data_IF_952249414532
#
_entry.id   IF_952249414532
#
_cell.length_a   1.000
_cell.length_b   1.000
_cell.length_c   1.000
_cell.angle_alpha   90.00
_cell.angle_beta   90.00
_cell.angle_gamma   90.00
#
_symmetry.space_group_name_H-M   'P 1'
#
loop_
_entity.id
_entity.type
_entity.pdbx_description
1 polymer ?
#
# COMPACT_ATOMS: atom_id res chain seq x y z
N UNK A 1 -27.14 14.73 17.30
CA UNK A 1 -27.08 16.07 16.84
C UNK A 1 -27.14 16.33 15.23
N UNK A 2 -27.87 17.58 15.18
CA UNK A 2 -28.72 17.26 13.82
C UNK A 2 -27.50 18.58 12.69
N UNK A 3 -26.33 18.95 13.64
CA UNK A 3 -25.39 19.61 13.20
C UNK A 3 -24.29 18.41 12.39
N UNK A 4 -23.82 17.64 13.61
CA UNK A 4 -23.17 16.35 12.83
C UNK A 4 -23.51 15.68 11.91
N UNK A 5 -24.97 15.64 11.33
CA UNK A 5 -25.35 14.58 10.54
C UNK A 5 -25.16 15.63 9.07
N UNK A 6 -25.61 16.63 9.14
CA UNK A 6 -25.00 18.15 7.81
C UNK A 6 -23.63 17.85 7.63
N UNK A 7 -23.14 17.55 8.48
CA UNK A 7 -21.52 17.47 8.33
C UNK A 7 -20.83 16.26 8.01
N UNK A 8 -21.51 15.05 7.99
CA UNK A 8 -21.43 14.12 7.50
C UNK A 8 -21.71 14.10 5.88
N UNK A 9 -22.64 14.40 5.69
CA UNK A 9 -23.48 14.70 4.66
C UNK A 9 -23.10 15.29 3.72
N UNK A 10 -22.69 16.82 4.44
CA UNK A 10 -21.50 17.44 3.12
C UNK A 10 -19.96 17.02 3.01
N UNK A 11 -19.35 16.70 4.30
CA UNK A 11 -18.21 15.74 4.09
C UNK A 11 -18.17 14.56 2.92
N UNK A 12 -19.03 13.81 3.38
CA UNK A 12 -19.31 12.45 2.88
C UNK A 12 -19.19 12.59 0.81
N UNK A 13 -20.11 13.94 0.73
CA UNK A 13 -20.49 14.11 -1.26
C UNK A 13 -18.75 14.80 -1.11
N UNK A 14 -18.63 15.37 -0.65
CA UNK A 14 -17.05 15.96 -1.15
C UNK A 14 -15.59 15.13 -1.15
N UNK A 15 -15.51 14.09 -0.45
CA UNK A 15 -14.46 13.46 0.12
C UNK A 15 -14.34 12.26 0.07
N UNK A 16 -15.98 11.41 0.11
CA UNK A 16 -15.53 10.40 -0.24
C UNK A 16 -16.46 9.28 -1.34
N UNK A 17 -17.19 10.40 -2.23
CA UNK A 17 -17.43 10.13 -3.63
C UNK A 17 -16.25 9.48 -4.67
N UNK A 18 -16.23 8.82 -5.26
CA UNK A 18 -14.96 8.56 -6.23
C UNK A 18 -15.22 8.95 -7.37
N UNK A 19 -14.14 9.74 -8.40
CA UNK A 19 -14.17 10.00 -9.69
C UNK A 19 -12.78 9.71 -10.28
N UNK A 20 -12.98 8.23 -11.35
CA UNK A 20 -11.57 7.84 -12.31
C UNK A 20 -11.06 9.05 -12.40
N UNK A 21 -9.54 8.96 -11.71
CA UNK A 21 -8.90 9.48 -12.30
C UNK A 21 -7.01 8.59 -13.27
N UNK A 22 -6.64 9.52 -14.29
CA UNK A 22 -5.28 8.55 -14.61
C UNK A 22 -4.93 7.34 -13.28
N UNK A 23 -4.51 8.17 -12.39
CA UNK A 23 -3.96 6.99 -10.97
C UNK A 23 -4.59 5.99 -11.15
N UNK A 24 -6.20 5.77 -11.39
CA UNK A 24 -6.94 4.42 -11.16
C UNK A 24 -6.67 3.52 -12.29
N UNK A 25 -5.47 3.83 -13.42
CA UNK A 25 -5.37 2.94 -14.45
C UNK A 25 -4.23 2.67 -14.57
N UNK A 26 -3.43 3.16 -13.31
CA UNK A 26 -1.56 2.62 -13.21
C UNK A 26 -1.63 1.23 -13.37
N UNK A 27 -0.75 0.60 -13.83
CA UNK A 27 0.12 -0.66 -13.52
C UNK A 27 -0.98 -1.58 -13.94
N UNK A 28 -0.83 -1.11 -14.82
CA UNK A 28 -1.95 -2.10 -16.20
C UNK A 28 -3.50 -2.07 -15.35
N UNK A 29 -4.13 -1.43 -15.23
CA UNK A 29 -5.51 -1.59 -15.05
C UNK A 29 -6.22 -0.90 -15.77
N UNK A 30 -5.60 -0.87 -16.98
CA UNK A 30 -6.24 -0.12 -18.41
C UNK A 30 -7.87 -0.25 -18.09
N UNK A 31 -8.34 -1.36 -17.93
CA UNK A 31 -9.67 -1.44 -17.96
C UNK A 31 -10.81 -1.37 -16.91
N UNK A 32 -9.93 -1.10 -15.78
CA UNK A 32 -10.57 -1.14 -14.84
C UNK A 32 -10.16 -0.41 -13.73
N UNK A 33 -10.79 -0.17 -12.56
CA UNK A 33 -10.35 0.70 -11.57
C UNK A 33 -9.41 0.29 -10.69
N UNK A 34 -8.36 0.46 -10.32
CA UNK A 34 -7.08 -0.34 -9.23
C UNK A 34 -7.72 0.25 -7.98
N UNK A 35 -8.59 0.76 -7.49
CA UNK A 35 -9.45 1.05 -6.26
C UNK A 35 -10.18 0.42 -5.60
N UNK A 36 -10.81 -0.30 -7.41
CA UNK A 36 -12.01 -1.73 -7.15
C UNK A 36 -13.39 -0.95 -6.87
N UNK A 37 -13.05 0.24 -7.80
CA UNK A 37 -14.28 0.68 -8.32
C UNK A 37 -15.19 0.61 -8.86
N UNK A 38 -16.33 0.33 -9.56
CA UNK A 38 -17.29 0.33 -8.65
C UNK A 38 -17.75 -0.71 -7.31
N UNK A 39 -17.76 -0.62 -6.20
CA UNK A 39 -17.82 -1.21 -4.95
C UNK A 39 -18.90 -2.23 -5.34
N UNK A 40 -19.19 -3.17 -4.85
CA UNK A 40 -20.66 -4.23 -4.61
C UNK A 40 -21.67 -3.31 -3.87
N UNK A 41 -22.86 -3.08 -4.72
CA UNK A 41 -24.20 -2.68 -3.69
C UNK A 41 -24.31 -3.58 -2.81
N UNK A 42 -24.59 -3.40 -1.34
CA UNK A 42 -24.91 -4.36 -0.47
C UNK A 42 -26.36 -3.44 0.43
N UNK A 43 -27.67 -4.12 0.14
CA UNK A 43 -28.81 -3.87 0.90
C UNK A 43 -28.95 -3.60 2.27
N UNK A 44 -28.30 -4.42 3.06
CA UNK A 44 -28.12 -4.71 4.31
C UNK A 44 -26.72 -5.60 4.66
N UNK A 45 -25.99 -4.85 6.08
CA UNK A 45 -24.65 -5.83 6.29
C UNK A 45 -25.62 -7.37 6.63
N UNK A 46 -24.35 -8.15 6.44
CA UNK A 46 -24.62 -9.53 6.78
C UNK A 46 -23.47 -10.39 7.28
N UNK A 47 -23.16 -11.54 7.67
CA UNK A 47 -22.12 -12.47 7.90
C UNK A 47 -22.39 -13.55 6.90
N UNK A 48 -21.23 -13.92 6.15
CA UNK A 48 -20.98 -14.74 4.86
C UNK A 48 -20.40 -15.96 5.89
N UNK A 49 -20.92 -16.94 5.66
CA UNK A 49 -20.13 -18.18 6.56
C UNK A 49 -19.39 -18.58 5.87
N UNK A 50 -19.50 -18.62 4.48
CA UNK A 50 -18.07 -19.08 3.30
C UNK A 50 -17.14 -18.95 3.69
N UNK A 51 -17.14 -17.20 3.51
CA UNK A 51 -15.67 -16.73 3.23
C UNK A 51 -15.32 -16.20 4.75
N UNK A 52 -16.45 -16.51 6.08
CA UNK A 52 -16.07 -15.93 7.48
C UNK A 52 -15.91 -14.41 7.50
N UNK A 53 -16.50 -13.78 6.61
CA UNK A 53 -16.88 -12.24 6.50
C UNK A 53 -17.54 -11.75 6.82
N UNK A 54 -17.47 -10.77 7.79
CA UNK A 54 -18.57 -9.28 8.19
C UNK A 54 -18.84 -8.58 6.56
N UNK A 55 -20.13 -8.64 6.02
CA UNK A 55 -20.07 -7.77 4.96
C UNK A 55 -20.77 -6.54 5.49
N UNK A 56 -20.54 -5.66 5.05
CA UNK A 56 -21.01 -3.99 5.29
C UNK A 56 -22.20 -3.44 3.92
N UNK A 57 -23.08 -2.65 4.92
CA UNK A 57 -23.76 -2.27 3.82
C UNK A 57 -23.20 -1.15 3.30
N UNK A 58 -23.67 -1.08 1.64
CA UNK A 58 -23.35 -0.16 0.61
C UNK A 58 -24.49 0.28 -0.48
N UNK A 59 -24.65 1.47 0.20
CA UNK A 59 -26.09 1.72 -0.52
C UNK A 59 -25.39 2.85 -1.82
N UNK A 60 -24.45 2.82 -1.89
CA UNK A 60 -23.80 3.74 -3.32
C UNK A 60 -22.28 2.93 -3.57
N UNK A 61 -22.30 2.35 -4.98
CA UNK A 61 -21.11 1.93 -5.49
C UNK A 61 -19.69 2.97 -5.41
N UNK A 62 -20.28 4.33 -5.49
CA UNK A 62 -18.99 5.03 -5.69
C UNK A 62 -18.45 5.38 -4.39
N UNK A 63 -19.20 4.78 -3.16
CA UNK A 63 -18.72 5.87 -2.29
C UNK A 63 -17.84 5.15 -1.19
N UNK A 64 -16.61 5.34 0.16
CA UNK A 64 -15.56 4.68 0.28
C UNK A 64 -16.39 4.47 1.41
N UNK A 65 -16.37 3.41 1.68
CA UNK A 65 -16.11 2.65 3.31
C UNK A 65 -15.30 3.98 4.55
N UNK A 66 -16.24 4.45 4.82
CA UNK A 66 -16.04 6.01 6.13
C UNK A 66 -16.68 5.46 7.33
N UNK A 67 -15.96 6.07 8.21
CA UNK A 67 -16.75 6.23 9.41
C UNK A 67 -16.71 7.76 9.95
N UNK A 68 -17.80 8.21 10.42
CA UNK A 68 -18.98 9.62 10.03
C UNK A 68 -18.17 10.01 11.05
N UNK A 69 -17.12 9.29 12.43
CA UNK A 69 -16.79 10.20 13.30
C UNK A 69 -15.15 11.15 12.57
N UNK A 70 -14.61 9.95 12.46
CA UNK A 70 -13.28 10.12 11.57
C UNK A 70 -13.64 10.94 10.42
N UNK A 71 -14.32 11.07 9.65
CA UNK A 71 -14.56 11.96 8.95
C UNK A 71 -15.07 13.32 8.79
N UNK A 72 -16.06 13.95 10.06
CA UNK A 72 -16.23 15.30 10.56
C UNK A 72 -14.75 15.71 11.25
N UNK A 73 -14.22 14.75 12.26
CA UNK A 73 -13.16 15.15 12.60
C UNK A 73 -11.57 15.13 12.29
N UNK A 74 -11.63 14.69 11.08
CA UNK A 74 -10.51 15.11 10.31
C UNK A 74 -10.56 15.69 8.75
N UNK A 75 -12.08 15.37 8.24
CA UNK A 75 -12.25 16.48 6.70
C UNK A 75 -11.35 16.01 5.39
N UNK A 76 -11.31 14.52 5.84
CA UNK A 76 -10.44 13.70 4.73
C UNK A 76 -10.85 12.76 4.04
N UNK A 77 -10.34 12.13 2.81
CA UNK A 77 -10.97 10.79 2.22
C UNK A 77 -10.34 9.53 2.97
N UNK A 78 -10.65 8.67 3.15
CA UNK A 78 -10.66 7.32 3.85
C UNK A 78 -11.28 6.61 3.70
N UNK A 79 -10.58 5.20 2.93
CA UNK A 79 -11.14 3.74 2.71
C UNK A 79 -11.29 3.17 3.80
N UNK A 80 -12.06 2.65 4.04
CA UNK A 80 -11.63 1.83 5.65
C UNK A 80 -12.41 0.18 5.48
N UNK A 81 -11.50 -0.70 6.08
CA UNK A 81 -12.31 -2.24 5.16
C UNK A 81 -12.11 -2.80 6.54
N UNK A 82 -12.97 -3.72 7.06
CA UNK A 82 -13.09 -4.80 8.46
C UNK A 82 -12.34 -5.59 7.88
N UNK A 83 -11.14 -6.19 9.01
CA UNK A 83 -10.18 -7.27 8.32
C UNK A 83 -10.75 -8.31 9.74
N UNK A 84 -11.79 -8.67 9.43
CA UNK A 84 -12.33 -10.09 10.05
C UNK A 84 -12.71 -11.66 9.75
N UNK A 85 -11.93 -11.56 8.63
CA UNK A 85 -11.59 -13.08 7.76
C UNK A 85 -10.14 -13.53 8.19
N UNK A 86 -9.75 -14.81 7.75
CA UNK A 86 -8.60 -15.15 7.77
C UNK A 86 -7.82 -14.74 6.63
N UNK A 87 -8.84 -14.54 5.61
CA UNK A 87 -7.85 -14.28 3.91
C UNK A 87 -7.46 -12.83 3.82
N UNK A 88 -8.76 -11.88 4.49
CA UNK A 88 -8.44 -10.72 4.87
C UNK A 88 -7.34 -10.25 5.30
N UNK A 89 -7.31 -10.87 6.88
CA UNK A 89 -6.22 -10.58 7.85
C UNK A 89 -4.59 -11.00 6.90
N UNK A 90 -4.77 -12.00 6.27
CA UNK A 90 -3.38 -12.42 5.69
C UNK A 90 -3.09 -11.88 4.63
N UNK A 91 -4.06 -11.32 3.71
CA UNK A 91 -4.07 -9.86 2.81
C UNK A 91 -3.82 -8.89 3.63
N UNK A 92 -3.75 -8.28 4.32
CA UNK A 92 -3.13 -7.33 4.92
C UNK A 92 -2.05 -7.17 5.90
N UNK A 93 -1.75 -8.51 6.09
CA UNK A 93 -0.19 -9.02 7.04
C UNK A 93 0.58 -8.56 5.54
N UNK A 94 0.33 -9.50 4.53
CA UNK A 94 1.45 -8.90 3.40
C UNK A 94 1.22 -7.70 2.93
N UNK A 95 0.53 -7.12 2.29
CA UNK A 95 0.47 -5.57 1.95
C UNK A 95 1.34 -5.04 3.28
N UNK A 96 1.30 -4.78 4.65
CA UNK A 96 1.78 -4.18 5.80
C UNK A 96 3.30 -4.63 5.59
N UNK A 97 3.66 -5.90 5.88
CA UNK A 97 4.99 -6.38 5.53
C UNK A 97 5.23 -5.85 4.45
N UNK A 98 4.97 -6.03 2.94
CA UNK A 98 5.81 -5.28 1.87
C UNK A 98 5.65 -3.87 1.95
N UNK A 99 4.80 -3.10 2.04
CA UNK A 99 5.65 -1.72 2.94
C UNK A 99 6.16 -1.10 3.68
N UNK A 100 6.38 -2.01 5.00
CA UNK A 100 7.66 -1.49 5.89
C UNK A 100 8.42 -2.27 5.61
N UNK A 101 8.58 -3.18 4.95
CA UNK A 101 10.26 -3.67 4.35
C UNK A 101 10.28 -2.88 2.80
N UNK A 102 9.96 -2.20 2.09
CA UNK A 102 10.41 -1.46 1.36
C UNK A 102 10.90 -0.77 1.51
N UNK A 103 12.10 -1.02 0.52
CA UNK A 103 13.74 -0.50 0.51
C UNK A 103 13.35 0.56 0.38
N UNK A 104 14.00 1.94 0.62
CA UNK A 104 13.89 3.55 0.37
C UNK A 104 15.01 3.36 -1.16
N UNK A 105 15.66 2.04 -0.84
CA UNK A 105 16.51 2.66 -2.83
C UNK A 105 15.72 1.41 -3.43
N UNK A 106 16.59 2.58 -4.88
CA UNK A 106 16.15 1.95 -5.65
C UNK A 106 16.97 1.08 -5.86
N UNK A 107 16.79 0.15 -7.31
CA UNK A 107 17.95 -0.82 -7.68
C UNK A 107 18.86 -0.45 -8.16
N UNK A 108 19.35 0.79 -9.00
CA UNK A 108 19.85 1.61 -10.19
C UNK A 108 20.87 2.43 -8.63
N UNK A 109 20.29 2.88 -7.68
CA UNK A 109 21.58 3.26 -6.47
C UNK A 109 22.08 2.28 -5.86
N UNK A 110 21.64 0.69 -5.81
CA UNK A 110 22.41 -0.09 -5.48
C UNK A 110 23.31 -0.48 -6.27
N UNK A 111 22.90 -0.63 -7.54
CA UNK A 111 23.95 -1.03 -8.02
C UNK A 111 25.19 0.51 -8.69
N UNK A 112 24.66 1.44 -8.78
CA UNK A 112 25.30 2.82 -8.28
C UNK A 112 26.65 2.56 -7.13
N UNK A 113 25.96 2.17 -6.28
CA UNK A 113 27.01 2.18 -4.95
C UNK A 113 27.94 1.17 -5.02
N UNK A 114 27.46 -0.56 -5.25
CA UNK A 114 28.82 -1.05 -5.95
C UNK A 114 29.29 -1.11 -6.90
N UNK A 115 28.88 -0.70 -7.58
CA UNK A 115 30.06 -0.03 -8.89
C UNK A 115 31.16 1.01 -8.37
N UNK A 116 30.51 2.11 -7.87
CA UNK A 116 31.80 2.31 -6.84
C UNK A 116 32.96 1.83 -5.78
N UNK A 117 32.03 1.33 -5.05
CA UNK A 117 32.87 0.19 -4.25
C UNK A 117 33.65 -0.90 -5.07
N UNK A 118 33.41 -1.28 -6.07
CA UNK A 118 34.15 -2.55 -7.32
C UNK A 118 35.25 -1.13 -7.61
N UNK A 119 34.86 -0.27 -8.02
CA UNK A 119 36.23 1.01 -8.77
C UNK A 119 37.03 1.23 -7.83
N UNK A 120 36.53 1.89 -6.31
CA UNK A 120 37.75 2.05 -5.47
C UNK A 120 38.73 0.89 -4.72
N UNK A 121 38.54 -0.15 -5.17
CA UNK A 121 39.47 -1.54 -5.00
C UNK A 121 40.53 -1.55 -6.26
N UNK A 122 41.85 -1.59 -5.62
CA UNK A 122 43.07 -1.43 -6.02
C UNK A 122 43.32 -2.90 -6.65
N UNK A 123 44.03 -3.13 -7.91
CA UNK A 123 44.61 -4.28 -7.99
C UNK A 123 44.86 -5.40 -7.21
N UNK A 124 44.35 -6.49 -6.90
CA UNK A 124 44.56 -7.12 -6.32
C UNK A 124 45.33 -8.92 -6.58
N UNK A 125 46.61 -8.92 -6.08
CA UNK A 125 47.71 -10.04 -6.86
C UNK A 125 46.89 -11.58 -6.45
N UNK A 126 46.66 -12.53 -7.92
CA UNK A 126 46.25 -13.70 -8.00
C UNK A 126 46.55 -14.48 -6.82
N UNK A 127 47.15 -14.52 -5.73
CA UNK A 127 47.59 -15.51 -4.74
C UNK A 127 46.36 -15.55 -3.25
N UNK A 128 45.37 -14.47 -3.53
CA UNK A 128 44.46 -14.27 -2.36
C UNK A 128 43.17 -13.74 -2.54
N UNK A 129 42.26 -14.61 -3.87
CA UNK A 129 40.89 -14.34 -4.27
C UNK A 129 40.30 -14.16 -2.96
N UNK A 130 40.42 -15.66 -2.38
CA UNK A 130 39.44 -15.14 -1.01
C UNK A 130 39.00 -14.15 -0.18
N UNK A 131 39.84 -13.70 0.42
CA UNK A 131 39.57 -12.54 1.19
C UNK A 131 39.99 -11.45 0.79
N UNK A 132 40.43 -10.99 -0.53
CA UNK A 132 39.97 -9.93 -1.54
C UNK A 132 38.56 -10.01 -2.05
N UNK A 133 37.75 -11.21 -2.54
CA UNK A 133 36.45 -11.04 -2.43
C UNK A 133 35.44 -10.67 -1.31
N UNK A 134 35.88 -11.03 -0.56
CA UNK A 134 35.27 -11.01 1.15
C UNK A 134 35.33 -9.08 1.45
N UNK A 135 36.82 -8.69 1.12
CA UNK A 135 36.86 -7.21 1.82
C UNK A 135 36.22 -6.08 0.42
N UNK A 136 35.32 -6.95 -0.71
CA UNK A 136 35.26 -6.33 -1.91
C UNK A 136 33.64 -6.19 -1.23
N UNK A 137 32.92 -7.19 -0.72
CA UNK A 137 32.13 -7.89 -0.42
C UNK A 137 31.67 -6.45 1.09
N UNK A 138 32.40 -6.86 2.22
CA UNK A 138 32.48 -5.88 2.95
C UNK A 138 32.33 -4.26 2.78
N UNK A 139 33.74 -4.19 1.43
CA UNK A 139 33.52 -2.38 1.14
C UNK A 139 31.81 -2.52 0.04
N UNK A 140 31.36 -3.46 -0.51
CA UNK A 140 30.08 -3.13 -0.73
C UNK A 140 28.65 -2.53 0.29
N UNK A 141 28.89 -3.55 1.45
CA UNK A 141 28.11 -3.91 2.30
C UNK A 141 27.63 -2.10 3.15
N UNK A 142 29.13 -1.71 3.73
CA UNK A 142 29.45 -0.88 4.30
C UNK A 142 28.69 0.98 3.76
N UNK A 143 28.51 0.78 2.34
CA UNK A 143 28.08 1.79 1.88
C UNK A 143 26.65 1.66 1.99
N UNK A 144 26.11 0.62 2.18
CA UNK A 144 24.57 0.80 2.79
C UNK A 144 24.43 1.12 4.28
N UNK A 145 25.26 1.48 4.87
CA UNK A 145 24.80 1.92 6.56
C UNK A 145 25.55 2.98 6.74
#
# INVERSE_FOLDING_TARGET
>A
DEVFITEIKMCGEVLQCHVCHPVCHKFGNDDRCRFLFPHEVVEASYWDPETNSVVLMCCDATVNYFNSYILVFCHHNHDLKCILSGKSAKAAMFYITEYITKMDFNTYQYLTLLSRAVAAVPEIPESSTKEAAKTLLHKCLSQFT
#
